data_IF_053200463754
#
_entry.id   IF_053200463754
#
_cell.length_a   1.000
_cell.length_b   1.000
_cell.length_c   1.000
_cell.angle_alpha   90.00
_cell.angle_beta   90.00
_cell.angle_gamma   90.00
#
_symmetry.space_group_name_H-M   'P 1'
#
loop_
_entity.id
_entity.type
_entity.pdbx_description
1 polymer ?
#
# COMPACT_ATOMS: atom_id res chain seq x y z
N UNK A 1 18.01 -6.69 11.36
CA UNK A 1 19.92 -5.23 11.41
C UNK A 1 19.65 -4.36 10.49
N UNK A 2 19.67 -2.63 10.82
CA UNK A 2 19.22 -2.03 10.38
C UNK A 2 20.45 -1.85 9.38
N UNK A 3 19.68 -1.70 8.02
CA UNK A 3 20.53 -1.33 6.54
C UNK A 3 20.55 0.18 6.43
N UNK A 4 22.12 0.64 7.71
CA UNK A 4 22.78 1.68 7.31
C UNK A 4 23.18 1.89 5.81
N UNK A 5 22.62 3.14 4.92
CA UNK A 5 23.64 3.51 4.38
C UNK A 5 24.65 4.48 4.32
N UNK A 6 25.93 4.19 4.87
CA UNK A 6 27.20 4.79 4.66
C UNK A 6 27.88 4.15 4.50
N UNK A 7 29.19 5.39 3.80
CA UNK A 7 30.84 4.91 3.11
C UNK A 7 30.64 5.58 1.72
N UNK A 8 30.99 5.04 1.03
CA UNK A 8 32.15 5.61 -0.10
C UNK A 8 31.01 6.19 -1.22
N UNK A 9 29.86 5.94 -1.16
CA UNK A 9 28.94 6.39 -2.15
C UNK A 9 27.84 7.58 -1.71
N UNK A 10 28.10 8.10 -0.43
CA UNK A 10 27.31 9.16 -0.05
C UNK A 10 28.43 9.69 0.98
N UNK A 11 29.24 11.38 0.42
CA UNK A 11 29.81 12.54 0.72
C UNK A 11 29.65 12.96 2.46
N UNK A 12 28.20 12.85 2.45
CA UNK A 12 27.39 13.43 3.94
C UNK A 12 26.57 12.60 3.88
N UNK A 13 25.89 12.19 5.00
CA UNK A 13 24.30 12.02 5.27
C UNK A 13 24.25 12.28 6.53
N UNK A 14 23.42 13.21 7.04
CA UNK A 14 23.34 13.84 8.53
C UNK A 14 22.27 13.06 9.44
N UNK A 15 21.06 11.84 8.47
CA UNK A 15 20.27 11.52 8.80
C UNK A 15 19.58 10.29 7.84
N UNK A 16 18.66 9.08 8.18
CA UNK A 16 18.29 8.43 7.24
C UNK A 16 17.13 8.61 7.65
N UNK A 17 15.93 8.55 6.73
CA UNK A 17 14.43 8.24 6.72
C UNK A 17 13.84 7.65 6.38
N UNK A 18 13.83 6.15 7.06
CA UNK A 18 13.06 5.01 6.29
C UNK A 18 11.23 5.38 6.56
N UNK A 19 11.08 4.99 5.08
CA UNK A 19 9.77 5.74 4.94
C UNK A 19 9.13 3.98 4.08
N UNK A 20 7.69 3.97 4.75
CA UNK A 20 7.51 2.38 4.18
C UNK A 20 5.83 2.98 3.56
N UNK A 21 5.74 2.49 2.17
CA UNK A 21 4.41 3.23 1.74
C UNK A 21 3.61 1.83 1.38
N UNK A 22 2.50 1.84 2.07
CA UNK A 22 1.50 0.75 1.59
C UNK A 22 0.51 1.05 0.49
N UNK A 23 0.60 0.37 -0.86
CA UNK A 23 -0.72 0.83 -1.64
C UNK A 23 -0.97 -0.29 -2.51
N UNK A 24 -2.61 0.09 -2.28
CA UNK A 24 -3.65 -0.85 -2.67
C UNK A 24 -4.51 -0.30 -3.67
N UNK A 25 -5.61 -0.97 -4.07
CA UNK A 25 -6.34 -0.99 -5.18
C UNK A 25 -7.03 0.35 -5.84
N UNK A 26 -7.21 1.51 -4.39
CA UNK A 26 -7.44 2.16 -4.60
C UNK A 26 -6.56 3.26 -5.90
N UNK A 27 -5.11 3.06 -5.82
CA UNK A 27 -4.21 3.45 -6.74
C UNK A 27 -4.72 3.02 -8.32
N UNK A 28 -4.57 2.11 -8.73
CA UNK A 28 -5.15 1.11 -9.93
C UNK A 28 -6.21 1.65 -10.23
N UNK A 29 -7.36 1.93 -9.54
CA UNK A 29 -9.20 2.34 -9.65
C UNK A 29 -8.69 4.22 -10.17
N UNK A 30 -7.55 4.93 -9.43
CA UNK A 30 -7.69 6.46 -9.44
C UNK A 30 -6.83 7.07 -10.88
N UNK A 31 -5.68 6.18 -11.08
CA UNK A 31 -5.07 6.43 -12.58
C UNK A 31 -5.58 5.65 -13.79
N UNK A 32 -6.37 4.88 -13.86
CA UNK A 32 -7.33 4.35 -14.58
C UNK A 32 -8.28 4.81 -15.32
N UNK A 33 -9.30 5.27 -13.86
CA UNK A 33 -10.23 6.34 -13.93
C UNK A 33 -9.62 7.57 -14.81
N UNK A 34 -8.23 8.24 -14.40
CA UNK A 34 -7.64 9.28 -14.77
C UNK A 34 -7.02 9.28 -16.38
N UNK A 35 -6.92 7.79 -17.25
CA UNK A 35 -6.76 7.57 -17.94
C UNK A 35 -7.93 7.27 -19.26
N UNK A 36 -8.68 7.76 -18.40
CA UNK A 36 -10.72 7.20 -19.04
C UNK A 36 -10.64 5.70 -19.51
N UNK A 37 -9.81 4.38 -18.98
CA UNK A 37 -10.49 3.19 -19.07
C UNK A 37 -11.32 3.07 -18.62
N UNK A 38 -12.46 1.83 -19.10
CA UNK A 38 -13.66 0.88 -19.11
C UNK A 38 -13.33 0.39 -18.34
N UNK A 39 -12.68 -0.41 -18.26
CA UNK A 39 -12.85 -1.65 -17.73
C UNK A 39 -11.28 -1.22 -16.17
N UNK A 40 -12.14 -1.00 -14.53
CA UNK A 40 -11.44 -1.46 -13.42
C UNK A 40 -11.22 -2.45 -12.79
N UNK A 41 -10.73 -2.31 -11.85
CA UNK A 41 -10.12 -3.39 -11.10
C UNK A 41 -10.42 -4.06 -10.09
N UNK A 42 -11.74 -3.55 -10.21
CA UNK A 42 -12.72 -4.09 -8.88
C UNK A 42 -13.34 -5.34 -8.88
N UNK A 43 -13.52 -5.97 -7.64
CA UNK A 43 -13.95 -7.35 -6.85
C UNK A 43 -15.50 -7.67 -8.13
N UNK A 44 -16.37 -6.13 -8.15
CA UNK A 44 -17.54 -6.42 -9.11
C UNK A 44 -17.07 -6.79 -10.20
N UNK A 45 -16.38 -6.26 -11.21
CA UNK A 45 -16.28 -6.38 -12.12
C UNK A 45 -15.00 -7.99 -12.38
N UNK A 46 -14.55 -8.04 -11.41
CA UNK A 46 -13.92 -9.29 -11.67
C UNK A 46 -15.03 -10.02 -11.66
N UNK A 47 -16.08 -10.59 -10.86
CA UNK A 47 -17.01 -11.51 -10.79
C UNK A 47 -18.03 -11.88 -11.92
N UNK A 48 -18.09 -10.44 -12.56
CA UNK A 48 -18.87 -10.16 -14.05
C UNK A 48 -18.33 -10.94 -15.23
N UNK A 49 -16.68 -10.66 -15.27
CA UNK A 49 -15.56 -11.83 -15.59
C UNK A 49 -15.83 -13.34 -15.70
N UNK A 50 -16.14 -13.36 -14.49
CA UNK A 50 -16.46 -15.43 -13.65
C UNK A 50 -17.58 -15.04 -14.76
N UNK A 51 -18.80 -14.53 -14.40
CA UNK A 51 -19.55 -15.42 -15.31
C UNK A 51 -19.62 -15.43 -16.75
N UNK A 52 -19.10 -14.69 -17.27
CA UNK A 52 -18.46 -14.95 -19.25
C UNK A 52 -17.32 -15.97 -19.14
N UNK A 53 -16.34 -16.21 -18.64
CA UNK A 53 -15.67 -16.88 -18.49
C UNK A 53 -15.36 -17.87 -18.54
N UNK A 54 -16.33 -18.75 -18.19
CA UNK A 54 -16.70 -20.09 -18.25
C UNK A 54 -16.16 -20.55 -17.09
N UNK A 55 -15.48 -19.52 -15.55
CA UNK A 55 -15.94 -20.36 -14.53
C UNK A 55 -16.33 -21.03 -13.89
N UNK A 56 -15.77 -22.79 -13.67
CA UNK A 56 -16.34 -24.04 -13.18
C UNK A 56 -17.37 -23.40 -11.63
N UNK A 57 -18.87 -24.03 -12.14
CA UNK A 57 -19.82 -23.62 -12.15
C UNK A 57 -19.85 -24.43 -10.64
N UNK A 58 -19.24 -25.43 -10.38
CA UNK A 58 -19.19 -25.84 -8.82
C UNK A 58 -17.85 -25.32 -8.04
N UNK A 59 -17.52 -24.33 -8.02
CA UNK A 59 -16.10 -23.57 -7.50
C UNK A 59 -17.17 -22.81 -6.56
N UNK A 60 -16.78 -23.45 -5.16
CA UNK A 60 -16.87 -23.18 -3.60
C UNK A 60 -17.31 -21.89 -3.52
N UNK A 61 -15.84 -20.88 -4.02
CA UNK A 61 -15.84 -19.72 -3.90
C UNK A 61 -16.90 -18.52 -4.93
N UNK A 62 -16.51 -19.45 -5.82
CA UNK A 62 -17.73 -18.68 -6.66
C UNK A 62 -19.28 -18.59 -6.71
N UNK A 63 -19.82 -20.34 -6.22
CA UNK A 63 -20.85 -19.99 -6.11
C UNK A 63 -21.57 -19.75 -4.08
N UNK A 64 -19.94 -19.01 -3.63
CA UNK A 64 -20.31 -18.25 -2.39
C UNK A 64 -20.57 -16.83 -2.43
N UNK A 65 -19.53 -16.44 -3.58
CA UNK A 65 -20.18 -14.61 -4.05
C UNK A 65 -21.19 -15.04 -4.57
N UNK A 66 -22.02 -15.79 -5.72
CA UNK A 66 -23.78 -15.73 -6.28
C UNK A 66 -24.42 -15.62 -4.94
N UNK A 67 -24.37 -16.74 -3.67
CA UNK A 67 -25.14 -16.60 -3.01
C UNK A 67 -25.43 -15.15 -2.20
N UNK A 68 -24.13 -14.54 -1.72
CA UNK A 68 -24.55 -13.47 -1.22
C UNK A 68 -24.53 -12.04 -1.99
N UNK A 69 -24.46 -12.53 -3.21
CA UNK A 69 -24.70 -11.12 -3.88
C UNK A 69 -26.55 -10.63 -3.80
N UNK A 70 -26.20 -8.77 -3.77
CA UNK A 70 -27.09 -8.56 -3.15
C UNK A 70 -27.75 -8.66 -1.84
N UNK A 71 -27.26 -9.38 -0.98
CA UNK A 71 -27.26 -9.85 0.15
C UNK A 71 -26.38 -9.10 1.49
N UNK A 72 -24.86 -9.00 0.95
CA UNK A 72 -23.80 -8.52 1.92
C UNK A 72 -23.12 -7.25 1.32
N UNK A 73 -22.87 -6.27 1.90
CA UNK A 73 -21.87 -5.22 1.42
C UNK A 73 -20.40 -5.77 0.41
N UNK A 74 -19.63 -6.69 1.06
CA UNK A 74 -18.57 -7.31 0.47
C UNK A 74 -18.86 -8.51 -0.17
N UNK A 75 -19.92 -8.76 -1.05
CA UNK A 75 -20.17 -9.84 -1.28
C UNK A 75 -19.19 -10.82 -2.86
N UNK A 76 -18.61 -9.81 -3.16
CA UNK A 76 -17.41 -10.35 -3.99
C UNK A 76 -16.02 -10.33 -3.63
N UNK A 77 -16.09 -9.59 -2.20
CA UNK A 77 -14.64 -10.18 -1.72
C UNK A 77 -14.38 -11.64 -1.55
N UNK A 78 -14.03 -12.70 -2.03
CA UNK A 78 -13.42 -13.68 -2.38
C UNK A 78 -12.88 -14.50 -1.15
N UNK A 79 -12.08 -13.27 0.04
CA UNK A 79 -11.24 -13.24 0.98
C UNK A 79 -12.17 -14.08 2.04
N UNK A 80 -13.52 -13.52 2.19
CA UNK A 80 -14.38 -13.38 3.34
C UNK A 80 -15.01 -14.51 2.60
N UNK A 81 -15.48 -15.09 1.47
CA UNK A 81 -16.04 -16.29 1.16
C UNK A 81 -15.25 -17.45 1.53
N UNK A 82 -13.97 -17.25 1.55
CA UNK A 82 -12.81 -18.42 1.70
C UNK A 82 -13.02 -18.28 3.31
N UNK A 83 -12.65 -17.40 4.26
CA UNK A 83 -12.76 -17.36 5.56
C UNK A 83 -14.14 -18.34 6.15
N UNK A 84 -15.10 -17.67 5.54
CA UNK A 84 -16.27 -18.55 6.21
C UNK A 84 -16.27 -20.24 5.41
N UNK A 85 -15.41 -20.11 4.20
CA UNK A 85 -15.93 -21.71 3.92
C UNK A 85 -14.68 -22.70 4.49
N UNK A 86 -13.39 -22.07 5.35
CA UNK A 86 -12.18 -22.82 5.39
C UNK A 86 -13.12 -23.97 6.60
N UNK A 87 -13.94 -23.74 8.10
CA UNK A 87 -14.19 -24.45 8.62
C UNK A 87 -15.10 -25.55 9.13
N UNK A 88 -15.69 -25.82 7.15
CA UNK A 88 -17.06 -26.48 6.79
C UNK A 88 -16.31 -27.07 5.41
N UNK A 89 -15.33 -26.93 4.85
CA UNK A 89 -15.32 -27.37 3.84
C UNK A 89 -14.04 -28.41 3.90
N UNK A 90 -13.66 -28.93 2.31
CA UNK A 90 -12.64 -29.53 2.23
C UNK A 90 -11.76 -28.58 1.53
N UNK A 91 -10.43 -28.64 2.52
CA UNK A 91 -9.63 -28.23 2.38
C UNK A 91 -8.32 -28.06 1.08
N UNK A 92 -8.43 -28.91 0.28
CA UNK A 92 -7.98 -29.71 -0.80
C UNK A 92 -8.54 -28.84 -2.21
N UNK A 93 -10.54 -29.23 -2.07
CA UNK A 93 -11.06 -29.13 -2.80
C UNK A 93 -11.20 -27.53 -3.16
N UNK A 94 -11.15 -26.96 -1.78
CA UNK A 94 -11.11 -25.30 -1.53
C UNK A 94 -9.82 -24.96 -2.29
N UNK A 95 -8.29 -24.93 -2.30
CA UNK A 95 -7.44 -24.63 -2.89
C UNK A 95 -7.01 -24.89 -4.33
N UNK A 96 -8.16 -26.01 -4.72
CA UNK A 96 -8.04 -26.22 -5.91
C UNK A 96 -9.15 -24.99 -7.02
N UNK A 97 -10.11 -24.75 -6.26
CA UNK A 97 -10.93 -23.70 -6.83
C UNK A 97 -10.34 -22.14 -6.30
N UNK A 98 -9.18 -22.04 -5.30
CA UNK A 98 -8.53 -20.86 -5.18
C UNK A 98 -7.58 -20.62 -6.47
N UNK A 99 -6.93 -21.67 -6.69
CA UNK A 99 -6.11 -21.66 -8.03
C UNK A 99 -6.40 -21.57 -8.99
N UNK A 100 -7.74 -21.55 -9.66
CA UNK A 100 -8.96 -21.63 -10.20
C UNK A 100 -9.14 -20.20 -10.92
N UNK A 101 -9.46 -19.60 -9.44
CA UNK A 101 -9.67 -17.90 -9.49
C UNK A 101 -8.83 -17.25 -9.41
N UNK A 102 -7.19 -17.66 -9.24
CA UNK A 102 -6.23 -16.88 -9.09
C UNK A 102 -5.59 -16.86 -10.88
N UNK A 103 -6.29 -18.15 -11.33
CA UNK A 103 -5.99 -17.93 -13.03
C UNK A 103 -6.84 -17.32 -13.41
N UNK A 104 -7.92 -16.97 -13.56
CA UNK A 104 -9.01 -16.47 -13.67
C UNK A 104 -8.90 -15.07 -13.72
N UNK A 105 -8.17 -14.41 -12.26
CA UNK A 105 -8.30 -12.99 -11.96
C UNK A 105 -7.36 -12.60 -12.67
N UNK A 106 -5.84 -13.28 -13.40
CA UNK A 106 -4.69 -13.10 -13.88
C UNK A 106 -4.96 -12.59 -14.97
N UNK A 107 -5.42 -13.35 -15.73
CA UNK A 107 -6.28 -13.08 -17.07
C UNK A 107 -7.32 -11.65 -16.91
N UNK A 108 -7.80 -11.83 -16.00
CA UNK A 108 -8.52 -10.38 -15.96
C UNK A 108 -8.05 -9.06 -15.71
N UNK A 109 -7.26 -9.38 -15.04
CA UNK A 109 -5.65 -8.28 -14.88
C UNK A 109 -5.16 -7.93 -16.16
N UNK A 110 -5.00 -9.08 -17.24
CA UNK A 110 -4.42 -9.12 -18.20
C UNK A 110 -4.95 -8.25 -19.29
N UNK A 111 -6.59 -7.85 -19.11
CA UNK A 111 -7.12 -7.54 -20.41
C UNK A 111 -7.42 -5.89 -20.01
N UNK A 112 -6.93 -5.27 -18.63
CA UNK A 112 -6.65 -4.21 -17.79
C UNK A 112 -5.19 -3.57 -17.99
N UNK A 113 -4.62 -4.34 -17.72
CA UNK A 113 -3.12 -4.14 -17.66
C UNK A 113 -2.30 -4.02 -19.05
N UNK A 114 -2.61 -3.61 -19.89
CA UNK A 114 -2.58 -3.99 -21.48
C UNK A 114 -0.74 -3.09 -21.82
N UNK A 115 -0.22 -3.49 -22.68
CA UNK A 115 0.94 -2.74 -23.32
C UNK A 115 0.69 -1.30 -23.32
N UNK A 116 -0.60 -1.44 -23.98
CA UNK A 116 -0.89 0.62 -24.19
C UNK A 116 -1.03 1.29 -22.80
N UNK A 117 -1.42 0.58 -22.19
CA UNK A 117 -2.03 1.04 -20.70
C UNK A 117 -0.60 1.52 -20.04
N UNK A 118 0.35 0.32 -19.97
CA UNK A 118 1.71 0.69 -19.24
C UNK A 118 2.51 1.47 -20.29
N UNK A 119 2.25 1.99 -21.52
CA UNK A 119 3.41 2.64 -22.20
C UNK A 119 2.65 3.70 -21.91
N UNK A 120 1.43 4.01 -21.49
CA UNK A 120 0.77 5.64 -21.21
C UNK A 120 0.81 5.99 -20.12
N UNK A 121 1.09 5.10 -18.89
CA UNK A 121 1.28 5.46 -17.69
C UNK A 121 2.90 5.93 -17.88
N UNK A 122 3.49 5.16 -18.07
CA UNK A 122 5.05 5.20 -17.84
C UNK A 122 5.63 6.62 -18.89
N UNK A 123 4.96 7.21 -20.16
CA UNK A 123 5.19 8.03 -20.72
C UNK A 123 4.51 8.96 -20.16
N UNK A 124 3.86 9.22 -19.56
CA UNK A 124 3.46 10.28 -18.40
C UNK A 124 3.94 10.48 -17.36
N UNK A 125 4.09 9.56 -16.57
CA UNK A 125 5.24 9.82 -15.84
C UNK A 125 6.22 10.32 -15.53
N UNK A 126 6.86 9.62 -16.46
CA UNK A 126 8.13 10.31 -17.00
C UNK A 126 8.46 12.03 -17.94
N UNK A 127 7.07 12.07 -19.03
CA UNK A 127 6.57 13.61 -19.22
C UNK A 127 7.17 14.56 -17.87
N UNK A 128 5.65 14.27 -17.03
CA UNK A 128 5.40 15.47 -16.11
C UNK A 128 5.97 14.86 -14.75
N UNK A 129 7.16 14.06 -14.87
CA UNK A 129 7.65 14.24 -13.43
C UNK A 129 6.65 13.44 -12.02
N UNK A 130 6.09 12.30 -12.55
CA UNK A 130 5.02 12.23 -11.37
C UNK A 130 5.64 11.43 -9.88
N UNK A 131 6.61 10.70 -10.43
CA UNK A 131 7.42 9.97 -9.13
C UNK A 131 7.86 10.97 -8.59
N UNK A 132 8.95 12.07 -9.02
CA UNK A 132 9.61 12.75 -8.70
C UNK A 132 8.60 13.74 -7.59
N UNK A 133 7.80 13.98 -8.00
CA UNK A 133 6.74 15.16 -7.75
C UNK A 133 5.64 14.42 -6.41
N UNK A 134 5.74 13.48 -6.56
CA UNK A 134 5.02 11.91 -5.29
C UNK A 134 5.67 12.20 -4.38
N UNK A 135 7.54 11.75 -4.60
CA UNK A 135 7.96 11.66 -3.59
C UNK A 135 8.93 12.92 -2.41
N UNK A 136 8.43 14.19 -3.28
CA UNK A 136 9.11 15.65 -2.91
C UNK A 136 7.97 15.53 -2.39
N UNK A 137 6.73 15.66 -1.95
CA UNK A 137 6.04 15.96 -1.52
C UNK A 137 4.92 15.32 -0.77
N UNK A 138 5.49 13.93 -0.17
CA UNK A 138 5.29 13.04 0.46
C UNK A 138 3.99 13.71 1.82
N UNK A 139 4.63 14.93 2.58
CA UNK A 139 3.87 15.73 3.40
C UNK A 139 3.13 16.83 3.15
N UNK A 140 2.84 17.10 1.73
CA UNK A 140 2.23 18.07 1.18
C UNK A 140 0.87 18.14 1.36
N UNK A 141 -0.10 17.05 1.57
CA UNK A 141 -1.16 17.34 1.81
C UNK A 141 -1.86 17.47 2.87
N UNK A 142 -0.99 17.47 4.31
CA UNK A 142 -1.06 17.94 5.61
C UNK A 142 -0.97 18.88 5.81
N UNK A 143 -2.58 19.30 6.47
CA UNK A 143 -2.41 20.95 6.93
C UNK A 143 -1.44 21.36 8.22
N UNK A 144 -1.39 22.52 8.37
CA UNK A 144 0.04 23.44 8.98
C UNK A 144 -0.08 22.68 10.49
N UNK A 145 -1.29 22.39 11.15
CA UNK A 145 -1.39 22.14 11.88
C UNK A 145 -0.70 20.56 12.31
N UNK A 146 -1.37 19.97 11.53
CA UNK A 146 -0.97 18.29 11.60
C UNK A 146 1.53 18.44 11.38
N UNK A 147 1.46 19.18 10.27
CA UNK A 147 2.86 19.38 9.99
C UNK A 147 3.59 19.93 11.19
N UNK A 148 2.84 21.12 11.99
CA UNK A 148 3.85 21.27 13.46
C UNK A 148 3.86 20.67 14.35
N UNK A 149 2.79 19.19 14.47
CA UNK A 149 2.79 18.51 15.52
C UNK A 149 3.71 17.07 15.23
N UNK A 150 3.48 16.74 13.69
CA UNK A 150 4.26 15.65 13.63
C UNK A 150 5.81 15.94 13.73
N UNK A 151 6.29 14.90 14.34
CA UNK A 151 7.72 14.67 15.38
C UNK A 151 9.05 14.17 13.51
N UNK A 152 8.55 13.51 12.48
CA UNK A 152 9.12 13.37 11.51
C UNK A 152 9.14 14.47 10.61
N UNK A 153 8.23 15.40 10.62
CA UNK A 153 8.45 16.96 10.03
C UNK A 153 9.80 17.56 10.88
N UNK A 154 9.32 18.25 12.56
CA UNK A 154 10.11 18.53 12.85
C UNK A 154 11.37 17.86 12.91
N UNK A 155 12.11 16.58 13.09
CA UNK A 155 13.39 16.21 13.05
C UNK A 155 13.96 16.65 11.70
N UNK A 156 13.27 16.39 10.07
CA UNK A 156 13.45 16.72 8.85
C UNK A 156 14.12 18.22 8.75
N UNK A 157 13.06 18.98 9.47
CA UNK A 157 13.84 20.17 9.44
C UNK A 157 14.63 20.76 10.05
N UNK A 158 14.64 19.73 11.47
CA UNK A 158 16.13 20.57 12.46
C UNK A 158 17.25 19.74 11.71
N UNK A 159 17.14 18.63 10.75
CA UNK A 159 18.30 17.94 10.67
C UNK A 159 18.55 18.83 8.85
N UNK A 160 17.77 19.48 8.86
CA UNK A 160 18.17 20.52 7.48
C UNK A 160 18.52 19.61 5.78
N UNK A 161 19.85 19.97 5.24
CA UNK A 161 20.05 19.48 3.91
C UNK A 161 21.01 18.06 4.30
N UNK A 162 21.44 17.51 3.11
CA UNK A 162 22.05 16.09 3.22
C UNK A 162 21.46 14.90 4.38
N UNK A 163 19.96 15.02 4.48
CA UNK A 163 19.69 13.66 4.81
C UNK A 163 19.46 12.77 3.67
N UNK A 164 18.88 11.34 3.86
CA UNK A 164 18.53 10.01 2.63
C UNK A 164 17.20 9.93 3.23
N UNK A 165 16.36 9.98 2.29
CA UNK A 165 15.03 9.20 2.50
C UNK A 165 14.76 7.91 1.51
N UNK A 166 14.67 7.14 2.24
CA UNK A 166 14.62 5.59 2.33
C UNK A 166 12.99 5.09 1.81
N UNK A 167 12.71 5.44 0.43
CA UNK A 167 11.38 4.79 0.07
C UNK A 167 11.03 3.39 0.01
N UNK A 168 10.12 2.37 0.59
CA UNK A 168 10.41 1.53 0.79
C UNK A 168 8.44 1.19 0.54
N UNK A 169 8.00 0.84 -1.22
CA UNK A 169 7.05 0.90 -1.40
C UNK A 169 6.26 -0.91 -1.33
N UNK A 170 5.30 -1.02 -0.59
CA UNK A 170 4.60 -2.13 -0.78
C UNK A 170 3.47 -2.07 -1.01
N UNK A 171 3.65 -2.93 -2.51
CA UNK A 171 2.22 -3.03 -3.50
C UNK A 171 1.61 -3.52 -3.44
N UNK A 172 0.39 -3.60 -3.04
CA UNK A 172 -0.72 -4.55 -2.46
C UNK A 172 -1.50 -4.83 -3.98
N UNK A 173 -1.63 -4.24 -4.82
CA UNK A 173 -1.96 -4.21 -6.51
C UNK A 173 -1.21 -5.06 -6.82
N UNK A 174 -1.42 -6.30 -7.32
CA UNK A 174 -1.17 -7.63 -8.64
C UNK A 174 -0.79 -6.70 -9.65
N UNK A 175 -1.05 -5.72 -10.08
CA UNK A 175 -0.61 -4.66 -11.28
C UNK A 175 0.86 -4.22 -11.27
N UNK A 176 1.59 -4.27 -12.56
CA UNK A 176 2.57 -3.21 -12.60
C UNK A 176 1.98 -1.80 -12.60
N UNK A 177 1.14 -0.88 -12.15
CA UNK A 177 0.94 0.04 -12.41
C UNK A 177 1.44 0.98 -12.08
N UNK A 178 1.44 1.22 -10.46
CA UNK A 178 2.62 1.49 -9.46
C UNK A 178 3.93 1.59 -10.10
N UNK A 179 4.18 0.16 -10.33
CA UNK A 179 5.83 0.49 -10.69
C UNK A 179 6.19 1.58 -11.87
N UNK A 180 5.32 1.38 -12.84
CA UNK A 180 5.27 2.56 -13.92
C UNK A 180 5.04 3.77 -13.60
N UNK A 181 4.52 4.43 -12.87
CA UNK A 181 4.08 5.59 -12.10
C UNK A 181 5.20 5.80 -11.20
N UNK A 182 6.17 5.18 -10.77
CA UNK A 182 6.71 5.78 -9.43
C UNK A 182 8.24 5.65 -9.43
N UNK A 183 8.80 4.51 -10.66
CA UNK A 183 10.07 3.87 -11.28
C UNK A 183 10.95 5.31 -11.63
N UNK A 184 12.23 5.55 -11.03
CA UNK A 184 13.02 6.85 -11.43
C UNK A 184 13.90 6.35 -12.52
N UNK A 185 13.24 6.82 -13.63
CA UNK A 185 13.88 7.01 -14.54
C UNK A 185 14.94 8.04 -15.41
N UNK A 186 15.75 7.64 -16.07
CA UNK A 186 17.08 8.44 -16.50
C UNK A 186 16.55 9.57 -16.95
N UNK A 187 15.48 9.73 -17.49
CA UNK A 187 14.66 11.38 -17.67
C UNK A 187 14.22 12.21 -16.27
N UNK A 188 13.87 11.54 -15.53
CA UNK A 188 13.37 12.20 -14.73
C UNK A 188 14.64 12.36 -13.40
N UNK A 189 15.01 11.16 -13.15
CA UNK A 189 16.34 11.45 -12.27
C UNK A 189 17.60 11.14 -12.82
N UNK A 190 18.33 12.17 -11.61
CA UNK A 190 19.69 11.79 -12.13
C UNK A 190 20.77 11.62 -10.97
N UNK A 191 21.10 10.47 -10.28
CA UNK A 191 21.79 9.65 -9.64
C UNK A 191 23.20 10.85 -8.82
N UNK A 192 24.19 11.64 -9.64
CA UNK A 192 24.84 12.54 -9.26
C UNK A 192 24.26 13.84 -10.29
N UNK A 193 23.92 15.05 -9.35
CA UNK A 193 23.72 16.22 -9.71
C UNK A 193 24.72 17.44 -9.63
N UNK A 194 25.15 17.29 -8.75
CA UNK A 194 26.26 18.05 -8.27
C UNK A 194 28.04 17.57 -8.31
N UNK A 195 28.78 18.37 -8.33
CA UNK A 195 29.94 18.02 -8.50
C UNK A 195 30.96 17.95 -7.02
N UNK A 196 30.04 18.36 -6.15
CA UNK A 196 30.44 18.78 -4.42
C UNK A 196 29.85 18.39 -3.82
N UNK A 197 28.56 17.41 -4.15
CA UNK A 197 27.71 17.03 -3.38
C UNK A 197 26.90 15.52 -3.64
N UNK A 198 26.35 15.07 -3.18
CA UNK A 198 26.42 13.56 -3.45
C UNK A 198 24.73 13.56 -3.54
N UNK A 199 23.90 14.52 -3.15
CA UNK A 199 22.79 14.88 -3.17
C UNK A 199 21.96 15.30 -4.16
N UNK A 200 20.74 14.69 -5.09
CA UNK A 200 20.17 13.92 -5.85
C UNK A 200 18.52 13.70 -5.92
N UNK A 201 18.57 14.72 -5.01
CA UNK A 201 16.40 14.74 -4.43
C UNK A 201 16.40 16.04 -3.70
N UNK A 202 14.91 16.76 -3.51
CA UNK A 202 14.65 17.72 -3.39
C UNK A 202 13.23 17.69 -2.21
N UNK A 203 13.62 17.35 -1.22
CA UNK A 203 12.56 16.87 -0.52
C UNK A 203 11.81 18.54 0.18
N UNK A 204 10.52 18.61 0.11
CA UNK A 204 9.93 19.80 -0.07
C UNK A 204 8.93 19.71 1.41
N UNK A 205 9.21 20.93 2.42
CA UNK A 205 8.03 20.94 3.46
C UNK A 205 7.87 22.55 3.46
N UNK A 206 6.46 22.36 4.28
CA UNK A 206 5.94 23.83 3.82
C UNK A 206 6.27 24.77 2.79
N UNK A 207 7.35 25.31 2.66
CA UNK A 207 7.75 26.01 1.64
C UNK A 207 9.23 26.12 1.52
N UNK A 208 9.79 25.17 2.36
CA UNK A 208 11.35 25.31 1.80
C UNK A 208 11.33 23.62 0.98
N UNK A 209 12.68 23.91 0.64
CA UNK A 209 13.16 22.96 -0.12
C UNK A 209 14.67 22.06 0.25
N UNK A 210 14.43 21.19 1.00
CA UNK A 210 15.78 20.66 1.30
C UNK A 210 16.53 19.43 0.29
N UNK A 211 17.61 20.06 0.04
CA UNK A 211 18.27 19.26 -1.15
C UNK A 211 19.26 17.62 -0.03
N UNK A 212 18.68 16.93 -0.69
CA UNK A 212 18.91 15.30 -0.06
C UNK A 212 19.70 14.33 -0.97
N UNK A 213 19.03 13.05 -0.52
CA UNK A 213 19.44 11.55 -1.34
C UNK A 213 18.03 10.83 -1.08
N UNK A 214 17.79 10.19 -2.34
CA UNK A 214 16.75 9.64 -2.53
C UNK A 214 17.02 7.92 -2.74
N UNK A 215 16.81 7.08 -2.07
CA UNK A 215 16.77 5.13 -2.63
C UNK A 215 15.00 5.03 -2.73
N UNK A 216 15.08 4.26 -3.75
CA UNK A 216 13.35 3.75 -3.57
C UNK A 216 13.70 2.28 -4.07
N UNK A 217 13.11 1.37 -3.18
CA UNK A 217 12.71 -0.08 -3.50
C UNK A 217 11.05 -0.17 -3.73
N UNK A 218 10.32 -0.92 -4.57
CA UNK A 218 8.96 -2.02 -4.66
C UNK A 218 9.22 -3.27 -4.53
N UNK A 219 8.35 -3.59 -3.41
CA UNK A 219 7.74 -5.20 -2.64
C UNK A 219 6.38 -5.08 -3.48
N UNK A 220 6.11 -6.60 -3.88
CA UNK A 220 4.84 -7.25 -4.16
C UNK A 220 4.13 -8.11 -3.24
N UNK A 221 3.82 -8.22 -1.83
CA UNK A 221 3.65 -9.09 -1.08
C UNK A 221 2.90 -10.12 -1.51
N UNK A 222 1.80 -9.59 -2.07
CA UNK A 222 0.71 -10.38 -2.93
C UNK A 222 0.65 -10.95 -4.38
N UNK A 223 1.99 -10.79 -5.18
CA UNK A 223 2.35 -10.95 -5.79
C UNK A 223 1.82 -10.39 -7.44
N UNK A 224 1.98 -10.31 -8.78
CA UNK A 224 2.19 -9.56 -9.71
C UNK A 224 1.64 -10.41 -10.68
N UNK A 225 0.51 -10.44 -11.35
CA UNK A 225 -0.27 -10.51 -12.11
C UNK A 225 0.44 -11.08 -13.19
N UNK A 226 1.94 -10.78 -14.10
CA UNK A 226 2.80 -10.52 -14.78
C UNK A 226 3.50 -12.05 -14.63
N UNK A 227 3.66 -12.89 -13.31
CA UNK A 227 3.39 -14.15 -12.77
C UNK A 227 2.39 -14.28 -11.76
N UNK A 228 1.53 -15.43 -12.75
CA UNK A 228 0.38 -15.89 -12.07
C UNK A 228 0.23 -16.51 -11.12
N UNK A 229 0.99 -17.21 -10.70
CA UNK A 229 1.65 -18.48 -9.86
C UNK A 229 2.03 -17.62 -8.62
N UNK A 230 2.54 -16.57 -8.63
CA UNK A 230 2.90 -15.15 -7.32
C UNK A 230 1.57 -14.86 -6.90
N UNK A 231 0.20 -14.47 -7.31
CA UNK A 231 -0.50 -14.48 -7.08
C UNK A 231 -1.15 -14.82 -5.16
N UNK A 232 -1.22 -13.97 -4.40
CA UNK A 232 -1.46 -14.64 -3.26
C UNK A 232 -2.81 -14.20 -2.93
N UNK A 233 -4.07 -15.24 -3.00
CA UNK A 233 -5.25 -14.56 -2.13
C UNK A 233 -5.38 -15.50 -1.03
N UNK A 234 -6.07 -15.15 -0.02
CA UNK A 234 -5.67 -15.53 1.13
C UNK A 234 -6.16 -14.32 2.40
N UNK A 235 -6.64 -14.84 3.94
CA UNK A 235 -6.94 -14.40 5.07
C UNK A 235 -5.69 -14.20 5.84
N UNK A 236 -6.16 -13.40 6.89
CA UNK A 236 -4.99 -13.27 7.78
C UNK A 236 -5.22 -14.05 9.56
N UNK A 237 -5.11 -14.65 10.05
CA UNK A 237 -5.64 -15.33 11.46
C UNK A 237 -3.91 -15.40 12.52
N UNK A 238 -4.53 -15.07 13.76
CA UNK A 238 -3.46 -15.03 14.84
C UNK A 238 -3.33 -16.28 15.55
N UNK A 239 -2.27 -16.57 15.55
CA UNK A 239 -2.24 -17.71 16.87
C UNK A 239 -2.02 -19.19 16.16
N UNK A 240 -2.44 -18.94 14.53
CA UNK A 240 -2.24 -20.16 13.63
C UNK A 240 -0.43 -21.16 14.26
N UNK A 241 -1.03 -22.67 14.43
CA UNK A 241 0.68 -23.34 14.52
C UNK A 241 1.14 -23.48 13.14
N UNK A 242 2.10 -23.11 12.75
CA UNK A 242 2.57 -23.08 11.52
C UNK A 242 2.93 -24.72 11.22
N UNK A 243 2.72 -25.35 11.69
CA UNK A 243 3.12 -26.82 11.35
C UNK A 243 2.09 -27.59 11.50
N UNK A 244 0.69 -27.84 12.24
CA UNK A 244 -0.21 -28.08 12.79
C UNK A 244 -1.49 -27.88 12.00
N UNK A 245 -1.68 -26.24 11.91
CA UNK A 245 -2.79 -26.07 11.54
C UNK A 245 -3.22 -26.19 9.93
N UNK A 246 -4.13 -27.34 8.94
CA UNK A 246 -4.44 -27.03 8.22
C UNK A 246 -4.97 -26.47 6.93
N UNK A 247 -5.51 -25.15 7.83
CA UNK A 247 -5.78 -23.76 7.30
C UNK A 247 -4.81 -22.89 6.79
N UNK A 248 -3.60 -23.25 7.37
CA UNK A 248 -2.36 -22.66 7.35
C UNK A 248 -1.96 -21.99 5.59
N UNK A 249 -2.58 -23.01 4.93
CA UNK A 249 -2.37 -22.71 3.58
C UNK A 249 -2.96 -21.59 2.57
N UNK A 250 -4.01 -20.90 3.63
CA UNK A 250 -4.90 -19.69 3.02
C UNK A 250 -4.32 -18.33 4.00
N UNK A 251 -3.15 -18.58 4.60
CA UNK A 251 -3.12 -17.53 5.45
C UNK A 251 -1.66 -16.68 4.75
N UNK A 252 -2.17 -15.24 4.44
CA UNK A 252 -1.05 -14.73 3.45
C UNK A 252 0.54 -14.75 4.25
N UNK A 253 0.27 -14.36 5.50
CA UNK A 253 1.89 -13.91 6.56
C UNK A 253 2.80 -15.51 6.13
N UNK A 254 1.90 -16.55 6.51
CA UNK A 254 2.31 -17.53 6.23
C UNK A 254 3.05 -17.64 4.91
N UNK A 255 2.33 -17.89 3.75
CA UNK A 255 3.00 -18.38 2.31
C UNK A 255 3.90 -16.98 2.00
N UNK A 256 3.60 -15.64 2.63
CA UNK A 256 4.86 -14.43 2.37
C UNK A 256 6.15 -14.83 3.20
N UNK A 257 6.07 -15.57 4.16
CA UNK A 257 6.96 -15.54 5.04
C UNK A 257 7.07 -13.91 5.72
N UNK A 258 6.44 -13.54 5.97
CA UNK A 258 6.23 -12.16 6.52
C UNK A 258 6.89 -11.61 7.26
N UNK A 259 7.10 -12.61 8.72
CA UNK A 259 7.94 -12.51 9.55
C UNK A 259 9.28 -11.92 9.29
N UNK A 260 9.76 -12.90 8.65
CA UNK A 260 11.38 -13.10 8.55
C UNK A 260 11.51 -12.23 6.88
N UNK A 261 10.35 -11.50 5.96
CA UNK A 261 10.90 -11.42 4.63
C UNK A 261 10.52 -9.55 5.36
N UNK A 262 10.09 -9.21 5.84
CA UNK A 262 9.40 -7.41 6.69
C UNK A 262 9.35 -7.20 7.96
N UNK A 263 8.93 -7.78 8.82
CA UNK A 263 9.30 -7.70 10.32
C UNK A 263 10.52 -6.45 10.81
N UNK A 264 11.54 -6.78 9.85
CA UNK A 264 12.65 -5.74 10.25
C UNK A 264 13.07 -5.04 9.62
N UNK A 265 11.96 -4.35 8.64
CA UNK A 265 11.33 -3.20 8.06
C UNK A 265 11.17 -2.37 8.89
N UNK A 266 10.22 -2.69 9.62
CA UNK A 266 9.16 -1.62 10.52
C UNK A 266 10.00 -1.20 11.53
N UNK A 267 11.43 -2.01 11.85
CA UNK A 267 12.00 -1.64 13.54
C UNK A 267 12.59 0.07 13.32
N UNK A 268 13.32 0.08 12.11
CA UNK A 268 13.48 1.85 11.96
C UNK A 268 12.63 2.80 10.67
N UNK A 269 11.67 2.47 10.34
CA UNK A 269 11.05 3.03 9.75
C UNK A 269 10.35 4.24 10.46
N UNK A 270 10.23 5.37 10.09
CA UNK A 270 10.02 6.45 10.90
C UNK A 270 8.73 6.59 9.96
N UNK A 271 8.20 6.38 9.10
CA UNK A 271 7.30 7.35 8.35
C UNK A 271 6.06 5.87 7.75
N UNK A 272 4.88 5.96 7.98
CA UNK A 272 4.11 5.00 7.43
C UNK A 272 3.16 5.92 6.57
N UNK A 273 3.16 4.98 5.57
CA UNK A 273 1.96 5.70 4.59
C UNK A 273 0.69 4.84 3.93
N UNK A 274 -0.52 5.10 4.04
CA UNK A 274 -1.70 4.19 3.55
C UNK A 274 -2.15 4.62 2.69
N UNK A 275 -1.95 4.11 1.19
CA UNK A 275 -2.75 4.83 0.44
C UNK A 275 -3.52 3.88 0.09
N UNK A 276 -5.18 3.80 -0.89
CA UNK A 276 -5.74 3.32 -1.42
C UNK A 276 -6.32 1.74 -1.11
N UNK A 277 -5.84 1.19 0.03
CA UNK A 277 -5.59 0.20 0.72
C UNK A 277 -7.17 0.53 1.40
N UNK A 278 -8.13 -0.66 1.81
CA UNK A 278 -8.80 -0.90 3.05
C UNK A 278 -8.45 -1.66 3.96
N UNK A 279 -8.84 -0.78 5.34
CA UNK A 279 -8.33 -1.23 6.61
C UNK A 279 -8.83 -1.88 6.91
N UNK A 280 -8.91 -3.67 6.65
CA UNK A 280 -9.65 -4.73 6.63
C UNK A 280 -8.67 -5.74 7.49
N UNK A 281 -9.76 -6.61 8.14
CA UNK A 281 -9.12 -8.06 8.57
C UNK A 281 -7.40 -9.10 7.80
N UNK A 282 -7.81 -8.83 6.63
CA UNK A 282 -7.25 -9.97 5.40
C UNK A 282 -5.58 -9.42 5.08
N UNK A 283 -5.33 -8.11 5.84
CA UNK A 283 -4.21 -6.96 6.30
C UNK A 283 -3.74 -7.29 7.23
N UNK A 284 -4.41 -8.05 8.63
CA UNK A 284 -4.38 -7.55 9.79
C UNK A 284 -2.44 -7.90 10.64
N UNK A 285 -1.94 -8.78 9.73
CA UNK A 285 -0.67 -8.45 10.34
C UNK A 285 0.16 -6.92 9.69
N UNK A 286 0.11 -6.66 8.77
CA UNK A 286 0.76 -5.22 8.27
C UNK A 286 0.09 -4.24 9.29
N UNK A 287 -1.18 -4.14 9.67
CA UNK A 287 -1.82 -2.96 10.74
C UNK A 287 -1.01 -3.34 11.78
N UNK A 288 -0.63 -4.68 12.30
CA UNK A 288 -0.14 -4.70 13.73
C UNK A 288 1.08 -4.50 13.99
N UNK A 289 1.77 -4.99 12.79
CA UNK A 289 3.47 -4.24 12.93
C UNK A 289 3.43 -2.90 12.54
N UNK A 290 2.56 -2.07 11.57
CA UNK A 290 2.69 -0.62 11.72
C UNK A 290 2.49 0.15 13.22
N UNK A 291 0.98 -0.73 14.09
CA UNK A 291 0.56 -0.34 15.33
C UNK A 291 1.85 -0.01 16.50
N UNK A 292 2.31 -1.43 16.29
CA UNK A 292 3.70 -1.56 17.29
C UNK A 292 4.76 -0.89 16.79
N UNK A 293 4.92 -0.18 15.87
CA UNK A 293 6.31 0.66 15.13
C UNK A 293 5.69 1.99 16.24
N UNK A 294 4.56 2.47 15.93
CA UNK A 294 3.47 3.41 16.34
C UNK A 294 3.63 3.84 17.93
N UNK A 295 3.74 2.48 18.44
CA UNK A 295 3.40 2.21 20.33
C UNK A 295 4.96 2.36 20.59
N UNK A 296 6.15 1.54 20.26
CA UNK A 296 7.67 1.30 20.32
C UNK A 296 8.53 1.74 20.22
N UNK A 297 8.38 2.44 19.01
CA UNK A 297 9.38 3.40 18.04
C UNK A 297 9.53 4.71 18.05
N UNK A 298 7.89 5.27 18.31
CA UNK A 298 7.63 6.54 17.92
C UNK A 298 7.56 6.94 16.17
N UNK A 299 7.10 6.08 15.80
CA UNK A 299 6.87 6.51 14.08
C UNK A 299 5.60 7.18 14.23
N UNK A 300 5.42 7.44 13.16
CA UNK A 300 4.34 8.52 12.78
C UNK A 300 3.73 7.46 11.13
N UNK A 301 1.68 7.66 11.16
CA UNK A 301 1.10 6.96 10.23
C UNK A 301 0.44 8.29 9.64
N UNK A 302 0.33 8.35 8.01
CA UNK A 302 -0.44 9.13 7.07
C UNK A 302 -1.30 7.84 6.59
N UNK A 303 -2.40 7.75 6.61
CA UNK A 303 -3.71 7.49 5.82
C UNK A 303 -4.46 7.98 5.20
N UNK A 304 -4.06 8.04 4.00
CA UNK A 304 -4.79 8.49 3.06
C UNK A 304 -6.62 8.17 2.61
N UNK A 305 -7.52 8.48 3.17
CA UNK A 305 -9.00 8.17 3.05
C UNK A 305 -9.34 8.74 2.45
N UNK A 306 -10.12 7.58 1.33
CA UNK A 306 -10.96 7.80 -0.15
C UNK A 306 -11.90 7.89 0.57
N UNK A 307 -12.92 8.93 0.49
CA UNK A 307 -14.46 9.20 1.01
C UNK A 307 -15.63 10.53 -0.19
N UNK A 308 -16.56 10.05 0.21
CA UNK A 308 -17.56 10.91 -0.48
C UNK A 308 -18.07 12.32 0.20
N UNK A 309 -17.16 12.21 1.36
CA UNK A 309 -17.64 13.16 2.09
C UNK A 309 -16.18 13.93 2.65
N UNK A 310 -15.40 15.06 2.37
CA UNK A 310 -14.44 15.78 2.42
C UNK A 310 -14.17 15.81 4.14
N UNK A 311 -15.19 16.20 4.55
CA UNK A 311 -15.42 15.92 6.19
C UNK A 311 -15.88 15.02 7.02
N UNK A 312 -15.50 13.93 6.30
CA UNK A 312 -15.46 12.70 7.34
C UNK A 312 -15.02 12.42 8.36
N UNK A 313 -15.18 12.17 9.50
CA UNK A 313 -14.66 12.11 10.92
C UNK A 313 -13.50 11.71 10.68
N UNK A 314 -11.93 12.05 10.67
CA UNK A 314 -10.80 11.64 10.34
C UNK A 314 -10.97 10.58 12.01
N UNK A 315 -11.45 11.37 12.96
CA UNK A 315 -11.00 9.76 14.08
C UNK A 315 -12.20 8.62 14.19
N UNK A 316 -12.83 8.28 13.09
CA UNK A 316 -13.07 7.24 12.74
C UNK A 316 -12.40 6.39 11.93
N UNK A 317 -11.37 7.20 10.97
CA UNK A 317 -10.60 6.61 10.27
C UNK A 317 -9.62 5.98 10.89
N UNK A 318 -9.20 6.55 12.00
CA UNK A 318 -7.92 6.50 13.29
C UNK A 318 -8.74 5.08 14.20
N UNK A 319 -9.58 5.04 14.43
CA UNK A 319 -10.48 3.87 15.50
C UNK A 319 -10.50 2.52 14.37
N UNK A 320 -10.79 3.29 12.78
CA UNK A 320 -10.82 1.86 12.41
C UNK A 320 -9.69 0.78 12.19
N UNK A 321 -8.28 1.75 11.56
CA UNK A 321 -7.00 1.51 11.74
C UNK A 321 -6.56 0.24 13.27
N UNK A 322 -7.02 1.17 14.42
CA UNK A 322 -6.77 0.63 15.83
C UNK A 322 -7.66 -0.91 15.57
N UNK A 323 -8.76 -0.56 15.20
CA UNK A 323 -9.02 -1.97 15.48
C UNK A 323 -9.12 -2.97 14.91
N UNK A 324 -8.57 -2.29 13.83
CA UNK A 324 -7.52 -3.80 12.65
C UNK A 324 -6.04 -3.96 13.16
N UNK A 325 -5.70 -3.36 14.03
CA UNK A 325 -4.07 -3.46 14.53
C UNK A 325 -3.49 -3.99 15.89
N UNK A 326 -4.94 -3.72 16.73
CA UNK A 326 -4.54 -4.31 18.07
C UNK A 326 -4.52 -5.60 18.47
N UNK A 327 -5.23 -6.33 17.36
CA UNK A 327 -5.55 -7.90 17.84
C UNK A 327 -5.94 -8.52 18.71
N UNK A 328 -5.31 -9.45 19.12
CA UNK A 328 -6.10 -10.06 20.47
C UNK A 328 -5.15 -9.79 21.61
N UNK A 329 -4.22 -8.80 21.56
CA UNK A 329 -3.78 -7.66 22.53
C UNK A 329 -4.46 -6.55 23.17
N UNK A 330 -5.68 -7.05 24.18
CA UNK A 330 -6.98 -6.45 24.57
C UNK A 330 -6.23 -5.54 25.91
N UNK A 331 -4.84 -5.89 26.19
CA UNK A 331 -4.26 -5.08 27.33
C UNK A 331 -3.71 -3.47 27.33
N UNK A 332 -4.43 -2.92 26.54
CA UNK A 332 -3.63 -1.66 25.99
C UNK A 332 -4.77 -0.23 26.68
N UNK A 333 -4.12 0.42 27.82
CA UNK A 333 -4.81 1.36 27.81
C UNK A 333 -5.36 2.60 27.06
N UNK A 334 -6.52 2.99 27.26
CA UNK A 334 -7.56 4.65 27.13
C UNK A 334 -6.14 5.62 27.08
N UNK A 335 -5.60 5.83 27.76
CA UNK A 335 -4.03 6.56 27.79
C UNK A 335 -3.54 6.49 26.82
N UNK A 336 -2.58 5.24 26.59
CA UNK A 336 -1.65 5.09 25.76
C UNK A 336 -2.65 4.85 24.08
N UNK A 337 -3.71 4.21 23.79
CA UNK A 337 -4.04 4.37 22.47
C UNK A 337 -4.46 5.72 22.18
N UNK A 338 -4.55 6.84 23.30
CA UNK A 338 -4.89 8.23 22.34
C UNK A 338 -3.48 8.82 22.32
N UNK A 339 -2.48 8.09 23.35
CA UNK A 339 -1.06 8.83 22.28
C UNK A 339 -0.43 8.27 21.12
N UNK A 340 -0.79 6.70 20.59
CA UNK A 340 -1.06 6.47 19.90
C UNK A 340 -1.78 6.81 18.70
N UNK A 341 -3.27 7.42 18.46
CA UNK A 341 -3.72 8.35 17.96
C UNK A 341 -3.34 9.34 17.59
N UNK A 342 -2.05 10.24 18.50
CA UNK A 342 -1.55 11.56 17.90
C UNK A 342 -0.67 11.10 16.85
N UNK A 343 0.04 9.71 16.76
CA UNK A 343 0.79 9.43 15.90
C UNK A 343 0.14 9.20 14.26
N UNK A 344 -1.02 9.31 14.52
CA UNK A 344 -1.34 8.88 12.94
C UNK A 344 -2.56 10.66 13.00
N UNK A 345 -2.00 10.43 11.29
CA UNK A 345 -2.18 11.58 10.03
C UNK A 345 -3.40 11.26 9.24
N UNK A 346 -4.80 12.12 9.15
CA UNK A 346 -5.61 11.07 7.91
C UNK A 346 -5.82 12.61 7.18
N UNK A 347 -5.81 12.13 5.45
CA UNK A 347 -6.05 12.75 5.03
C UNK A 347 -7.43 12.22 4.14
N UNK A 348 -8.02 13.18 3.81
CA UNK A 348 -9.47 12.62 3.42
C UNK A 348 -9.24 13.03 1.85
N UNK A 349 -9.48 12.31 0.50
CA UNK A 349 -9.50 13.19 -0.68
C UNK A 349 -10.78 12.08 -1.11
N UNK A 350 -11.15 12.33 -2.53
CA UNK A 350 -12.22 12.14 -3.47
C UNK A 350 -11.61 12.46 -5.16
N UNK A 351 -12.45 11.98 -5.72
CA UNK A 351 -12.37 12.32 -7.51
C UNK A 351 -12.15 14.17 -7.54
N UNK A 352 -12.89 14.58 -6.91
CA UNK A 352 -12.88 16.04 -6.69
C UNK A 352 -11.63 16.61 -6.33
N UNK A 353 -10.78 16.45 -5.76
CA UNK A 353 -9.50 16.83 -5.01
C UNK A 353 -8.13 15.85 -5.11
N UNK A 354 -7.74 16.58 -5.90
CA UNK A 354 -6.19 15.69 -6.41
C UNK A 354 -5.34 15.61 -4.86
N UNK A 355 -4.89 14.82 -4.54
CA UNK A 355 -4.00 14.82 -3.83
C UNK A 355 -2.03 14.92 -4.48
N UNK A 356 -1.56 15.71 -3.47
CA UNK A 356 0.03 15.92 -3.99
C UNK A 356 0.84 14.54 -4.07
N UNK A 357 0.55 13.50 -2.75
CA UNK A 357 1.06 12.29 -2.88
C UNK A 357 0.02 11.16 -4.28
N UNK A 358 0.99 10.93 -5.31
CA UNK A 358 0.43 9.83 -6.28
C UNK A 358 -0.53 10.97 -7.22
N UNK A 359 -0.17 12.04 -7.64
CA UNK A 359 -0.31 13.41 -8.58
C UNK A 359 -0.36 12.60 -9.63
N UNK A 360 -1.37 13.01 -10.37
CA UNK A 360 -1.66 12.90 -12.12
C UNK A 360 -2.00 13.83 -12.72
N UNK A 361 -1.84 15.10 -12.16
CA UNK A 361 -2.20 16.62 -12.78
C UNK A 361 -1.27 16.77 -14.74
N UNK A 362 -1.94 16.13 -15.35
CA UNK A 362 -1.65 16.81 -16.95
C UNK A 362 -1.43 18.22 -17.16
N UNK A 363 -0.71 19.00 -17.14
CA UNK A 363 -1.08 20.65 -17.68
C UNK A 363 -1.72 20.70 -19.01
N UNK A 364 -3.05 21.10 -18.94
CA UNK A 364 -4.12 21.52 -19.79
C UNK A 364 -2.83 21.89 -21.18
N UNK A 365 -3.10 21.67 -21.84
CA UNK A 365 -2.65 22.58 -23.47
C UNK A 365 -3.16 23.32 -23.81
#
# INVERSE_FOLDING_TARGET
MEKKYGGKHFNKIVAQNDIMVFVGNGFDIKILKKLNKKILPLYQKFFDFLEYAECNKENKLFLKMKQDKGNTENWCDFENALYELIPTGDLDELNEHLFELQTLFSMFLSNIVTTEVIKEIGSNATKYNWAINSLENILGDLDTDSLQNMNFSKNVIKNGHHQLFVFKFYNFNYTSLLDNYIDLDRQQFKPVIYKTSSNNFHFKINNDILYSNVILDIVHPNGIQSIPKSILFGYERKGYNEFTDEDRFFIKSYWTRADIRYSSDFLNTKLFIIYGMSIGKSDSWWWEHIFYSLKENGSELIIYNYTLDIEEDKEQVKQRFINNSIGEDSNISTSELNKIKEHIYVVNFNDQNDTKLFNMEMPTV
#
